data_IF_953813042667
#
_entry.id   IF_953813042667
#
_cell.length_a   1.000
_cell.length_b   1.000
_cell.length_c   1.000
_cell.angle_alpha   90.00
_cell.angle_beta   90.00
_cell.angle_gamma   90.00
#
_symmetry.space_group_name_H-M   'P 1'
#
loop_
_entity.id
_entity.type
_entity.pdbx_description
1 polymer ?
#
# COMPACT_ATOMS: atom_id res chain seq x y z
N UNK A 1 -58.21 -32.73 36.81
CA UNK A 1 -57.86 -31.33 36.67
C UNK A 1 -58.20 -30.32 37.51
N UNK A 2 -57.06 -30.03 38.05
CA UNK A 2 -56.87 -29.49 39.53
C UNK A 2 -56.41 -28.03 39.26
N UNK A 3 -57.36 -26.45 39.47
CA UNK A 3 -57.38 -25.41 39.01
C UNK A 3 -56.07 -24.73 39.41
N UNK A 4 -55.41 -24.23 39.01
CA UNK A 4 -53.99 -23.47 39.32
C UNK A 4 -54.34 -21.99 39.57
N UNK A 5 -54.45 -21.60 40.82
CA UNK A 5 -54.78 -20.13 41.21
C UNK A 5 -53.46 -19.27 40.57
N UNK A 6 -54.05 -18.58 39.62
CA UNK A 6 -53.62 -17.50 39.37
C UNK A 6 -54.05 -16.62 40.67
N UNK A 7 -53.00 -16.66 41.37
CA UNK A 7 -52.62 -15.27 42.29
C UNK A 7 -51.88 -14.33 41.39
N UNK A 8 -52.72 -13.09 41.17
CA UNK A 8 -52.71 -11.84 40.89
C UNK A 8 -51.74 -11.65 41.66
N UNK A 9 -50.33 -11.51 42.03
CA UNK A 9 -49.39 -10.72 42.37
C UNK A 9 -49.24 -9.57 41.53
N UNK A 10 -49.64 -8.16 42.68
CA UNK A 10 -50.09 -7.06 41.76
C UNK A 10 -48.99 -6.86 41.36
N UNK A 11 -48.74 -6.40 39.80
CA UNK A 11 -48.85 -5.49 38.89
C UNK A 11 -47.39 -4.56 38.66
N UNK A 12 -46.19 -5.80 38.86
CA UNK A 12 -44.27 -5.69 38.02
C UNK A 12 -44.38 -7.05 37.95
N UNK A 13 -44.25 -7.21 36.89
CA UNK A 13 -43.34 -8.32 36.12
C UNK A 13 -41.60 -7.49 37.14
N UNK A 14 -40.79 -8.04 37.47
CA UNK A 14 -39.55 -8.38 37.66
C UNK A 14 -38.84 -7.58 36.02
N UNK A 15 -38.21 -6.50 35.94
CA UNK A 15 -37.64 -6.25 34.65
C UNK A 15 -36.35 -6.10 35.29
N UNK A 16 -34.99 -7.03 34.54
CA UNK A 16 -33.32 -6.15 35.27
C UNK A 16 -33.57 -4.82 35.05
N UNK A 17 -32.59 -3.92 35.61
CA UNK A 17 -32.20 -2.78 35.90
C UNK A 17 -31.38 -2.68 34.69
N UNK A 18 -30.63 -3.71 33.86
CA UNK A 18 -30.18 -3.84 32.58
C UNK A 18 -30.93 -3.64 31.17
N UNK A 19 -32.55 -4.00 31.35
CA UNK A 19 -33.54 -3.62 30.62
C UNK A 19 -33.95 -2.12 31.00
N UNK A 20 -33.55 -1.14 31.55
CA UNK A 20 -33.82 -0.01 31.79
C UNK A 20 -33.02 1.03 31.23
N UNK A 21 -33.66 1.87 30.47
CA UNK A 21 -32.36 2.90 30.05
C UNK A 21 -32.72 4.31 30.85
N UNK A 22 -31.77 5.31 30.72
CA UNK A 22 -32.04 6.60 31.06
C UNK A 22 -32.45 7.09 29.97
N UNK A 23 -34.30 7.85 30.35
CA UNK A 23 -34.38 8.52 29.34
C UNK A 23 -34.64 10.42 29.64
N UNK A 24 -34.14 10.52 30.42
CA UNK A 24 -33.96 11.91 30.99
C UNK A 24 -32.42 13.08 29.80
N UNK A 25 -32.53 14.06 30.84
CA UNK A 25 -31.47 14.50 29.53
C UNK A 25 -30.20 14.22 29.49
N UNK A 26 -29.02 14.52 29.25
CA UNK A 26 -27.35 14.33 28.87
C UNK A 26 -27.29 15.37 30.39
N UNK A 27 -26.24 14.81 31.22
CA UNK A 27 -25.56 15.22 32.57
C UNK A 27 -24.14 15.20 32.38
N UNK A 28 -23.59 16.59 31.36
CA UNK A 28 -21.86 16.53 31.24
C UNK A 28 -21.38 16.18 32.61
N UNK A 29 -21.81 16.85 33.42
CA UNK A 29 -20.68 16.57 34.30
C UNK A 29 -20.85 15.46 35.31
N UNK A 30 -21.02 14.50 34.65
CA UNK A 30 -20.81 13.25 35.30
C UNK A 30 -20.87 12.42 33.87
N UNK A 31 -20.47 12.57 32.94
CA UNK A 31 -20.43 11.99 31.63
C UNK A 31 -21.59 11.16 31.46
N UNK A 32 -22.80 11.55 31.92
CA UNK A 32 -23.82 10.43 31.56
C UNK A 32 -24.63 11.11 30.64
N UNK A 33 -25.61 9.79 29.66
CA UNK A 33 -25.97 10.50 28.28
C UNK A 33 -27.77 9.48 28.44
N UNK A 34 -28.20 10.00 27.56
CA UNK A 34 -29.84 9.78 27.23
C UNK A 34 -29.63 8.32 26.27
N UNK A 35 -29.83 7.14 27.00
CA UNK A 35 -30.02 6.17 26.47
C UNK A 35 -29.25 4.76 27.41
N UNK A 36 -28.17 5.81 28.58
CA UNK A 36 -27.34 5.07 29.44
C UNK A 36 -28.40 3.80 29.86
N UNK A 37 -27.39 2.93 29.95
CA UNK A 37 -28.29 1.69 31.00
C UNK A 37 -28.65 2.09 32.65
N UNK A 38 -29.62 1.85 33.21
CA UNK A 38 -29.42 2.44 34.22
C UNK A 38 -28.61 1.94 35.90
N UNK A 39 -28.21 0.69 35.52
CA UNK A 39 -26.76 0.55 36.50
C UNK A 39 -25.89 1.22 36.22
N UNK A 40 -25.60 1.56 34.99
CA UNK A 40 -24.32 2.53 35.00
C UNK A 40 -24.73 3.84 35.48
N UNK A 41 -26.19 4.45 35.57
CA UNK A 41 -26.53 5.82 36.08
C UNK A 41 -26.41 5.65 37.51
N UNK A 42 -27.15 4.74 37.89
CA UNK A 42 -26.66 4.66 39.54
C UNK A 42 -25.74 4.15 40.20
N UNK A 43 -24.28 3.69 39.64
CA UNK A 43 -23.01 3.52 39.39
C UNK A 43 -22.50 4.76 39.60
N UNK A 44 -22.42 5.78 38.37
CA UNK A 44 -22.28 6.74 38.56
C UNK A 44 -22.13 7.59 39.76
N UNK A 45 -23.77 8.02 39.86
CA UNK A 45 -24.02 8.96 40.46
C UNK A 45 -23.86 8.40 42.59
N UNK A 46 -24.00 7.42 42.49
CA UNK A 46 -23.20 6.62 43.70
C UNK A 46 -21.74 6.96 44.03
N UNK A 47 -21.37 7.31 42.72
CA UNK A 47 -19.24 7.51 43.21
C UNK A 47 -19.55 8.88 43.11
N UNK A 48 -20.18 9.26 42.36
CA UNK A 48 -19.93 11.20 42.53
C UNK A 48 -20.42 11.68 43.98
N UNK A 49 -21.28 11.18 44.74
CA UNK A 49 -22.01 11.05 46.11
C UNK A 49 -20.68 10.67 47.02
N UNK A 50 -20.09 9.13 46.88
CA UNK A 50 -18.88 8.91 47.61
C UNK A 50 -17.99 9.96 47.53
N UNK A 51 -17.11 10.75 46.46
CA UNK A 51 -16.35 11.40 46.41
C UNK A 51 -16.58 12.61 47.11
N UNK A 52 -18.15 13.24 46.97
CA UNK A 52 -18.02 14.30 47.54
C UNK A 52 -18.53 14.45 49.30
N UNK A 53 -19.05 13.18 49.69
CA UNK A 53 -18.76 12.61 51.24
C UNK A 53 -16.98 12.37 51.64
N UNK A 54 -16.40 11.82 50.72
CA UNK A 54 -14.70 12.04 50.63
C UNK A 54 -14.32 13.42 51.25
N UNK A 55 -14.79 14.45 50.44
CA UNK A 55 -14.43 15.67 49.97
C UNK A 55 -14.48 16.29 51.43
N UNK A 56 -15.71 16.10 51.93
CA UNK A 56 -16.25 16.71 52.86
C UNK A 56 -16.66 15.89 54.12
N UNK A 57 -15.28 15.16 54.27
CA UNK A 57 -14.97 14.46 55.20
C UNK A 57 -13.71 15.10 56.42
N UNK A 58 -15.10 15.83 57.53
CA UNK A 58 -14.82 17.01 58.50
C UNK A 58 -14.42 15.91 59.54
N UNK A 59 -14.00 14.45 59.22
CA UNK A 59 -13.38 13.83 60.97
C UNK A 59 -12.14 14.58 61.52
N UNK A 60 -11.28 15.12 60.68
CA UNK A 60 -9.94 15.09 60.90
C UNK A 60 -9.93 16.89 61.18
N UNK A 61 -11.38 18.08 61.77
CA UNK A 61 -11.17 19.06 61.69
C UNK A 61 -11.73 19.29 63.36
N UNK A 62 -10.77 19.34 64.25
CA UNK A 62 -11.15 19.38 65.64
C UNK A 62 -12.41 20.96 65.60
N UNK A 63 -13.51 21.32 66.53
CA UNK A 63 -13.97 22.46 67.15
C UNK A 63 -14.84 23.03 65.88
N UNK A 64 -15.67 22.16 65.10
CA UNK A 64 -16.44 22.67 63.98
C UNK A 64 -18.07 22.95 64.84
N UNK A 65 -18.42 24.34 64.71
CA UNK A 65 -19.81 24.36 65.38
C UNK A 65 -20.47 23.50 64.95
N UNK A 66 -21.31 22.94 66.08
CA UNK A 66 -22.79 22.04 65.74
C UNK A 66 -23.73 22.59 65.06
N UNK A 67 -24.02 23.78 64.73
CA UNK A 67 -24.66 24.42 63.99
C UNK A 67 -24.28 25.05 62.08
N UNK A 68 -23.95 24.05 61.54
CA UNK A 68 -23.85 24.29 60.22
C UNK A 68 -24.97 24.35 59.08
N UNK A 69 -25.44 24.84 58.64
CA UNK A 69 -26.96 24.64 57.85
C UNK A 69 -26.49 24.84 56.32
N UNK A 70 -24.97 25.34 56.05
CA UNK A 70 -24.82 25.42 54.74
C UNK A 70 -23.10 25.77 54.91
N UNK A 71 -22.58 25.39 53.44
CA UNK A 71 -21.66 25.83 52.47
C UNK A 71 -20.61 26.77 53.36
N UNK A 72 -21.73 27.71 53.35
CA UNK A 72 -21.00 29.25 54.01
C UNK A 72 -21.07 29.01 55.50
N UNK A 73 -21.85 28.49 56.07
CA UNK A 73 -21.41 28.48 57.49
C UNK A 73 -20.49 27.45 57.81
N UNK A 74 -20.09 26.79 57.11
CA UNK A 74 -18.85 25.77 56.87
C UNK A 74 -17.24 26.35 56.87
N UNK A 75 -17.62 26.99 55.75
CA UNK A 75 -16.77 28.04 55.23
C UNK A 75 -15.65 29.23 56.30
N UNK A 76 -17.21 29.99 56.67
CA UNK A 76 -16.73 31.20 57.65
C UNK A 76 -16.63 30.19 59.29
N UNK A 77 -16.66 28.92 59.52
CA UNK A 77 -16.50 28.24 60.81
C UNK A 77 -15.26 27.98 60.79
N UNK A 78 -14.25 27.61 59.00
CA UNK A 78 -12.95 27.34 59.08
C UNK A 78 -11.93 28.71 59.00
N UNK A 79 -12.56 29.72 58.73
CA UNK A 79 -11.82 30.91 58.97
C UNK A 79 -11.95 31.33 60.19
N UNK A 80 -13.26 31.00 61.06
CA UNK A 80 -12.94 31.59 62.09
C UNK A 80 -12.04 31.10 63.21
N UNK A 81 -11.81 29.27 63.11
CA UNK A 81 -10.66 28.78 63.93
C UNK A 81 -9.22 28.74 63.14
N UNK A 82 -9.02 29.50 62.50
CA UNK A 82 -8.14 29.81 61.66
C UNK A 82 -7.14 30.90 62.08
N UNK A 83 -8.30 31.78 62.31
CA UNK A 83 -8.26 33.57 62.95
C UNK A 83 -8.06 33.37 64.46
N UNK A 84 -8.46 32.23 65.24
CA UNK A 84 -8.20 32.17 66.71
C UNK A 84 -6.67 31.46 66.67
N UNK A 85 -6.32 30.94 66.11
CA UNK A 85 -4.65 29.98 65.84
C UNK A 85 -3.84 30.99 65.66
N UNK A 86 -4.13 32.12 64.95
CA UNK A 86 -2.97 33.28 64.38
C UNK A 86 -3.07 34.52 65.75
N UNK A 87 -3.99 34.64 66.34
CA UNK A 87 -3.98 35.52 67.55
C UNK A 87 -2.61 35.23 68.55
N UNK A 88 -1.41 35.01 67.99
CA UNK A 88 -0.07 35.18 68.83
C UNK A 88 0.85 36.54 68.75
N UNK A 89 0.37 37.39 67.77
CA UNK A 89 1.08 38.71 67.50
C UNK A 89 0.73 39.95 67.98
N UNK A 90 -0.47 40.08 68.96
CA UNK A 90 -0.88 41.18 69.52
C UNK A 90 -0.49 41.27 70.70
N UNK A 91 0.74 42.17 71.12
CA UNK A 91 1.42 42.71 72.31
C UNK A 91 2.94 42.20 72.56
N UNK A 92 3.55 43.48 71.94
CA UNK A 92 4.89 43.64 72.93
C UNK A 92 6.31 42.61 72.05
N UNK A 93 6.83 43.38 71.74
CA UNK A 93 8.19 43.34 70.84
C UNK A 93 8.63 42.69 69.03
N UNK A 94 9.81 43.03 68.47
CA UNK A 94 9.49 42.62 66.96
C UNK A 94 9.15 41.33 67.25
N UNK A 95 8.19 40.52 66.50
CA UNK A 95 8.01 38.88 66.58
C UNK A 95 10.01 38.42 66.16
N UNK A 96 10.31 37.85 66.79
CA UNK A 96 11.39 36.70 66.65
C UNK A 96 11.00 35.73 66.11
N UNK A 97 11.29 36.05 64.48
CA UNK A 97 11.71 35.06 63.90
C UNK A 97 11.32 33.38 64.47
N UNK A 98 10.14 33.03 63.98
CA UNK A 98 10.03 31.70 64.69
C UNK A 98 10.67 30.72 64.07
N UNK A 99 11.18 29.88 64.17
CA UNK A 99 12.17 28.71 64.00
C UNK A 99 11.33 27.21 64.20
N UNK A 100 11.31 26.80 63.20
CA UNK A 100 9.75 25.61 63.27
C UNK A 100 11.09 24.82 62.69
N UNK A 101 10.50 23.10 63.26
CA UNK A 101 11.36 21.50 62.39
C UNK A 101 10.23 21.83 60.98
N UNK A 102 11.14 21.71 59.85
CA UNK A 102 10.45 20.93 58.77
C UNK A 102 10.49 19.64 58.28
N UNK A 103 9.44 19.34 57.72
CA UNK A 103 9.04 17.79 57.38
C UNK A 103 10.11 17.14 56.29
N UNK A 104 10.45 16.08 56.51
CA UNK A 104 11.94 15.58 56.15
C UNK A 104 11.93 14.78 54.35
N UNK A 105 10.92 15.30 54.12
CA UNK A 105 11.01 15.49 52.62
C UNK A 105 11.52 16.62 52.32
N UNK A 106 11.60 17.86 52.99
CA UNK A 106 11.94 19.37 52.90
C UNK A 106 13.50 19.19 53.68
N UNK A 107 14.62 18.59 54.01
CA UNK A 107 15.48 18.33 54.56
C UNK A 107 16.30 18.44 53.15
N UNK A 108 17.58 19.08 53.14
CA UNK A 108 18.14 19.23 52.28
C UNK A 108 20.25 19.50 52.92
N UNK A 109 20.99 19.17 52.22
CA UNK A 109 22.22 19.60 52.86
C UNK A 109 22.83 20.83 52.23
N UNK A 110 23.38 22.03 53.26
CA UNK A 110 23.29 23.10 52.81
C UNK A 110 25.04 22.89 52.35
N UNK A 111 26.05 24.07 51.85
CA UNK A 111 26.94 23.81 51.42
C UNK A 111 28.34 23.96 52.29
N UNK A 112 27.90 24.01 53.37
CA UNK A 112 29.30 23.57 54.61
C UNK A 112 29.07 21.68 54.62
N UNK A 113 28.04 21.03 53.90
CA UNK A 113 27.99 19.85 54.58
C UNK A 113 26.44 19.32 55.50
N UNK A 114 26.03 20.45 56.38
CA UNK A 114 25.26 19.62 57.17
C UNK A 114 23.89 19.77 56.66
N UNK A 115 23.14 18.89 57.59
CA UNK A 115 21.84 18.59 57.38
C UNK A 115 20.50 19.70 58.10
N UNK A 116 19.81 20.48 57.05
CA UNK A 116 19.29 21.35 57.48
C UNK A 116 17.61 21.05 57.89
N UNK A 117 17.62 21.25 59.05
CA UNK A 117 16.03 20.05 59.21
C UNK A 117 15.06 21.65 59.66
N UNK A 118 15.38 23.04 60.36
CA UNK A 118 14.93 24.18 60.83
C UNK A 118 14.87 25.00 59.77
N UNK A 119 13.95 25.20 59.31
CA UNK A 119 13.86 26.99 59.06
C UNK A 119 12.51 27.91 59.57
N UNK A 120 12.65 29.18 58.97
CA UNK A 120 11.65 30.56 59.35
C UNK A 120 10.46 29.78 58.80
N UNK A 121 9.07 30.02 59.51
CA UNK A 121 7.74 29.98 59.30
C UNK A 121 7.94 30.75 57.57
N UNK A 122 8.52 31.43 57.76
CA UNK A 122 8.24 32.08 56.14
C UNK A 122 8.92 31.01 54.93
N UNK A 123 10.58 30.79 55.14
CA UNK A 123 11.41 30.04 54.24
C UNK A 123 10.47 29.00 53.92
N UNK A 124 10.29 28.34 54.94
CA UNK A 124 9.28 26.79 55.11
C UNK A 124 8.40 26.76 54.03
N UNK A 125 7.02 27.58 54.23
CA UNK A 125 6.13 28.23 53.78
C UNK A 125 6.54 28.62 52.20
N UNK A 126 7.77 28.78 51.61
CA UNK A 126 8.22 29.34 50.33
C UNK A 126 8.30 27.76 49.43
N UNK A 127 9.34 27.24 50.53
CA UNK A 127 9.86 25.48 50.07
C UNK A 127 8.48 24.57 49.80
N UNK A 128 7.61 24.88 51.02
CA UNK A 128 6.40 24.16 50.69
C UNK A 128 5.59 24.61 48.90
N UNK A 129 5.80 26.10 49.01
CA UNK A 129 4.89 26.52 47.85
C UNK A 129 5.80 26.12 46.21
N UNK A 130 7.46 26.20 46.62
CA UNK A 130 7.79 25.59 45.77
C UNK A 130 7.67 23.98 44.83
N UNK A 131 7.83 23.54 46.03
CA UNK A 131 7.28 21.72 45.77
C UNK A 131 6.06 21.49 45.79
N UNK A 132 4.88 22.53 45.51
CA UNK A 132 3.47 22.36 45.29
C UNK A 132 3.63 22.81 43.78
N UNK A 133 4.19 24.22 43.64
CA UNK A 133 4.26 24.18 42.09
C UNK A 133 4.75 22.81 41.39
N UNK A 134 5.66 22.64 41.74
CA UNK A 134 6.59 21.27 40.92
C UNK A 134 5.75 20.16 40.79
N UNK A 135 4.90 19.73 42.20
CA UNK A 135 3.50 18.35 41.94
C UNK A 135 2.79 18.89 40.83
N UNK A 136 2.46 20.59 41.08
CA UNK A 136 1.34 21.00 39.66
C UNK A 136 1.87 20.65 38.42
N UNK A 137 3.07 20.84 38.14
CA UNK A 137 3.47 20.80 37.02
C UNK A 137 3.86 19.69 36.66
N UNK A 138 3.94 18.81 37.59
CA UNK A 138 4.46 16.95 37.04
C UNK A 138 3.48 16.23 36.76
N UNK A 139 2.07 16.34 37.55
CA UNK A 139 0.80 15.93 37.17
C UNK A 139 0.27 16.65 35.70
N UNK A 140 0.42 17.82 35.36
CA UNK A 140 0.23 18.33 34.24
C UNK A 140 0.48 17.80 33.11
N UNK A 141 2.41 17.44 33.16
CA UNK A 141 2.78 16.78 32.32
C UNK A 141 2.46 15.44 32.05
N UNK A 142 2.30 14.35 32.89
CA UNK A 142 1.76 13.04 33.38
C UNK A 142 0.69 13.19 32.66
N UNK A 143 -0.63 14.12 32.59
CA UNK A 143 -2.39 14.14 32.23
C UNK A 143 -1.58 14.44 31.10
N UNK A 144 -0.44 15.21 30.54
CA UNK A 144 -0.66 15.65 28.61
C UNK A 144 0.03 13.93 28.21
N UNK A 145 0.79 13.54 28.72
CA UNK A 145 1.28 12.13 28.65
C UNK A 145 0.56 10.80 28.30
N UNK A 146 -0.53 10.84 29.09
CA UNK A 146 -1.32 9.86 29.37
C UNK A 146 -2.43 10.45 27.85
N UNK A 147 -3.04 11.53 27.61
CA UNK A 147 -3.87 11.63 26.32
C UNK A 147 -3.30 11.37 25.26
N UNK A 148 -1.23 11.90 25.11
CA UNK A 148 -1.05 11.26 23.96
C UNK A 148 -0.77 9.89 23.67
N UNK A 149 -0.74 9.29 24.60
CA UNK A 149 -0.61 7.32 24.61
C UNK A 149 -2.13 7.21 24.33
N UNK A 150 -3.15 7.86 25.07
CA UNK A 150 -4.25 6.93 24.41
C UNK A 150 -4.49 7.55 23.07
N UNK A 151 -4.25 8.88 22.53
CA UNK A 151 -4.54 8.98 21.57
C UNK A 151 -3.56 8.27 19.97
N UNK A 152 -2.74 7.77 20.90
CA UNK A 152 -1.59 6.70 20.05
C UNK A 152 -2.40 5.25 20.13
N UNK A 153 -2.52 4.75 21.04
CA UNK A 153 -3.70 3.41 20.93
C UNK A 153 -5.07 3.55 20.21
N UNK A 154 -5.52 4.90 19.73
CA UNK A 154 -6.66 4.76 19.27
C UNK A 154 -6.57 4.60 17.96
N UNK A 155 -5.60 5.09 17.40
CA UNK A 155 -4.82 5.33 16.07
C UNK A 155 -4.23 4.15 15.65
N UNK A 156 -3.74 3.63 16.50
CA UNK A 156 -2.85 2.09 15.99
C UNK A 156 -4.23 0.81 16.16
N UNK A 157 -5.25 1.29 16.80
CA UNK A 157 -6.63 0.23 16.67
C UNK A 157 -7.15 0.44 15.25
N UNK A 158 -7.14 1.58 14.99
CA UNK A 158 -7.71 1.92 14.11
C UNK A 158 -7.36 1.60 12.87
N UNK A 159 -5.50 1.51 12.68
CA UNK A 159 -4.92 0.76 11.46
C UNK A 159 -4.88 -0.47 11.60
N UNK A 160 -5.14 -1.17 12.74
CA UNK A 160 -5.07 -2.82 12.73
C UNK A 160 -6.35 -2.98 12.33
N UNK A 161 -7.71 -2.41 12.54
CA UNK A 161 -9.06 -2.91 12.01
C UNK A 161 -8.96 -2.52 10.23
N UNK A 162 -8.73 -1.45 9.85
CA UNK A 162 -7.95 -1.65 8.55
C UNK A 162 -6.93 -2.49 7.93
N UNK A 163 -6.32 -2.76 8.41
CA UNK A 163 -5.62 -4.28 7.72
C UNK A 163 -6.18 -5.42 7.92
N UNK A 164 -6.41 -5.54 9.19
CA UNK A 164 -7.51 -6.73 9.02
C UNK A 164 -8.70 -6.86 8.30
N UNK A 165 -9.03 -5.41 7.58
CA UNK A 165 -10.41 -5.70 6.69
C UNK A 165 -9.81 -5.68 5.21
N UNK A 166 -8.34 -5.06 4.98
CA UNK A 166 -7.89 -5.30 3.34
C UNK A 166 -7.33 -6.73 3.32
N UNK A 167 -7.09 -7.36 4.34
CA UNK A 167 -6.89 -8.90 4.36
C UNK A 167 -7.79 -9.56 4.36
N UNK A 168 -9.22 -9.79 5.08
CA UNK A 168 -10.29 -10.07 5.03
C UNK A 168 -10.98 -10.10 3.53
N UNK A 169 -10.72 -8.63 2.94
CA UNK A 169 -11.26 -8.43 1.27
C UNK A 169 -10.36 -8.84 0.29
N UNK A 170 -9.37 -8.91 0.45
CA UNK A 170 -8.99 -9.39 -0.43
C UNK A 170 -8.35 -7.49 -1.55
N UNK A 171 -7.80 -6.86 -0.55
CA UNK A 171 -7.58 -5.60 -1.48
C UNK A 171 -6.25 -5.32 -1.37
N UNK A 172 -5.37 -6.14 -1.12
CA UNK A 172 -4.12 -6.51 -1.13
C UNK A 172 -3.34 -7.33 -2.50
N UNK A 173 -4.46 -7.16 -3.63
CA UNK A 173 -3.99 -7.94 -4.66
C UNK A 173 -3.32 -7.43 -5.40
N UNK A 174 -2.32 -7.58 -6.08
CA UNK A 174 -1.57 -7.25 -7.24
C UNK A 174 -2.71 -8.00 -8.66
N UNK A 175 -3.19 -6.28 -9.33
CA UNK A 175 -3.55 -6.64 -10.30
C UNK A 175 -2.92 -7.69 -11.33
N UNK A 176 -3.35 -8.37 -11.05
CA UNK A 176 -2.62 -9.59 -12.00
C UNK A 176 -3.84 -9.95 -13.35
N UNK A 177 -3.02 -9.61 -14.77
CA UNK A 177 -3.80 -9.16 -15.97
C UNK A 177 -4.23 -10.52 -16.33
N UNK A 178 -5.22 -11.32 -15.99
CA UNK A 178 -5.68 -12.25 -16.14
C UNK A 178 -7.09 -12.62 -15.72
N UNK A 179 -7.60 -11.62 -14.46
CA UNK A 179 -8.83 -11.81 -14.00
C UNK A 179 -9.82 -10.56 -14.67
N UNK A 180 -10.81 -10.83 -15.33
CA UNK A 180 -12.07 -9.82 -15.62
C UNK A 180 -12.06 -9.20 -14.90
N UNK A 181 -11.95 -7.67 -15.02
CA UNK A 181 -12.40 -6.58 -14.06
C UNK A 181 -13.13 -6.94 -12.76
N UNK A 182 -12.99 -7.02 -11.78
CA UNK A 182 -14.52 -6.96 -10.68
C UNK A 182 -13.37 -8.24 -9.87
N UNK A 183 -13.29 -9.57 -9.84
CA UNK A 183 -13.03 -10.56 -9.17
C UNK A 183 -12.12 -10.39 -7.99
N UNK A 184 -12.69 -10.36 -7.07
CA UNK A 184 -11.78 -10.11 -5.55
C UNK A 184 -11.09 -12.13 -5.66
N UNK A 185 -9.53 -12.09 -5.08
CA UNK A 185 -9.34 -13.34 -5.28
C UNK A 185 -8.12 -13.39 -3.73
N UNK A 186 -7.51 -14.24 -3.44
CA UNK A 186 -6.53 -14.30 -2.67
C UNK A 186 -5.02 -14.20 -3.09
N UNK A 187 -3.86 -13.63 -2.55
CA UNK A 187 -2.63 -13.65 -3.26
C UNK A 187 -2.40 -15.30 -3.79
N UNK A 188 -2.72 -16.58 -3.10
CA UNK A 188 -2.59 -18.07 -3.44
C UNK A 188 -3.12 -17.68 -4.95
N UNK A 189 -4.45 -17.50 -5.38
CA UNK A 189 -4.81 -17.38 -6.59
C UNK A 189 -4.20 -16.64 -7.60
N UNK A 190 -3.72 -15.29 -7.24
CA UNK A 190 -2.36 -14.62 -8.01
C UNK A 190 -1.24 -15.27 -8.21
N UNK A 191 -0.76 -16.07 -7.42
CA UNK A 191 0.30 -17.42 -7.73
C UNK A 191 0.02 -18.25 -8.71
N UNK A 192 -0.91 -19.07 -8.24
CA UNK A 192 -1.42 -19.72 -9.46
C UNK A 192 -1.60 -19.30 -10.79
N UNK A 193 -2.50 -18.15 -10.78
CA UNK A 193 -2.62 -17.50 -11.71
C UNK A 193 -1.30 -17.35 -12.87
N UNK A 194 -0.06 -17.07 -12.20
CA UNK A 194 1.46 -16.53 -12.48
C UNK A 194 2.02 -18.16 -12.89
N UNK A 195 1.60 -19.42 -12.09
CA UNK A 195 2.20 -20.49 -12.38
C UNK A 195 1.77 -20.76 -13.48
N UNK A 196 0.53 -21.20 -13.61
CA UNK A 196 -0.48 -21.27 -15.10
C UNK A 196 0.14 -20.82 -16.48
N UNK A 197 0.01 -19.03 -16.34
CA UNK A 197 0.36 -18.37 -17.38
C UNK A 197 1.69 -18.69 -17.66
N UNK A 198 3.18 -19.42 -16.81
CA UNK A 198 4.39 -19.54 -17.31
C UNK A 198 4.63 -21.20 -17.37
N UNK A 199 3.82 -21.86 -17.23
CA UNK A 199 3.45 -23.14 -17.91
C UNK A 199 3.12 -22.61 -19.03
N UNK A 200 2.01 -22.20 -19.64
CA UNK A 200 1.53 -21.64 -20.53
C UNK A 200 2.55 -21.40 -21.81
N UNK A 201 3.09 -20.62 -21.57
CA UNK A 201 4.60 -19.90 -22.07
C UNK A 201 5.42 -21.28 -22.59
N UNK A 202 5.88 -21.61 -21.53
CA UNK A 202 6.89 -22.75 -21.21
C UNK A 202 6.46 -23.59 -22.47
N UNK A 203 5.26 -24.39 -22.28
CA UNK A 203 4.38 -25.60 -23.49
C UNK A 203 4.57 -24.60 -24.70
N UNK A 204 4.42 -23.63 -24.84
CA UNK A 204 4.07 -23.07 -25.92
C UNK A 204 5.55 -22.82 -26.79
N UNK A 205 6.44 -22.39 -26.30
CA UNK A 205 7.76 -21.89 -26.54
C UNK A 205 9.01 -23.22 -26.39
N UNK A 206 8.47 -23.62 -25.37
CA UNK A 206 9.68 -25.08 -24.56
C UNK A 206 10.32 -24.49 -23.61
N UNK A 207 11.25 -25.33 -23.12
CA UNK A 207 12.85 -24.80 -22.45
C UNK A 207 13.17 -24.59 -22.10
N UNK A 208 13.62 -23.66 -21.63
CA UNK A 208 15.39 -22.31 -21.54
C UNK A 208 16.14 -22.97 -22.66
N UNK A 209 16.36 -24.25 -22.01
CA UNK A 209 17.94 -25.41 -22.57
C UNK A 209 17.34 -25.27 -24.07
N UNK A 210 16.06 -25.78 -24.24
CA UNK A 210 15.72 -26.60 -25.61
C UNK A 210 15.45 -24.93 -26.61
N UNK A 211 15.08 -23.74 -25.97
CA UNK A 211 15.39 -22.37 -27.31
C UNK A 211 16.66 -22.40 -27.47
N UNK A 212 17.60 -22.63 -26.04
CA UNK A 212 18.95 -22.13 -26.36
C UNK A 212 19.61 -23.41 -27.67
N UNK A 213 19.43 -24.18 -27.49
CA UNK A 213 19.75 -25.31 -28.44
C UNK A 213 19.45 -25.08 -29.68
N UNK A 214 18.09 -24.67 -29.71
CA UNK A 214 17.85 -23.84 -30.85
C UNK A 214 18.30 -22.69 -31.70
N UNK A 215 18.64 -22.25 -30.79
CA UNK A 215 19.41 -20.64 -31.46
C UNK A 215 20.78 -21.47 -31.67
N UNK A 216 21.28 -22.19 -30.92
CA UNK A 216 22.31 -22.94 -31.58
C UNK A 216 22.30 -23.80 -32.39
N UNK A 217 21.65 -24.57 -33.45
CA UNK A 217 20.57 -24.92 -34.58
C UNK A 217 21.75 -24.36 -35.97
N UNK A 218 21.62 -23.26 -36.27
CA UNK A 218 22.74 -22.79 -37.16
C UNK A 218 23.77 -23.14 -37.20
N UNK A 219 23.85 -23.49 -38.27
CA UNK A 219 25.01 -24.47 -39.25
C UNK A 219 26.40 -23.85 -38.66
N UNK A 220 27.46 -24.85 -37.98
CA UNK A 220 28.36 -24.07 -37.60
C UNK A 220 29.49 -23.00 -38.25
N UNK A 221 29.26 -23.27 -39.90
CA UNK A 221 29.76 -22.29 -40.69
C UNK A 221 29.39 -21.20 -41.31
N UNK A 222 27.90 -21.27 -41.38
CA UNK A 222 27.13 -20.00 -41.80
C UNK A 222 27.99 -19.01 -41.39
N UNK A 223 28.77 -18.36 -40.80
CA UNK A 223 29.34 -17.03 -40.64
C UNK A 223 30.45 -16.84 -42.52
N UNK A 224 30.56 -18.01 -42.80
CA UNK A 224 31.94 -17.89 -43.80
C UNK A 224 31.31 -18.36 -45.09
N UNK A 225 29.39 -19.03 -44.74
CA UNK A 225 29.17 -18.94 -46.20
C UNK A 225 28.92 -17.71 -47.52
N UNK A 226 29.23 -18.26 -48.31
CA UNK A 226 28.84 -17.14 -49.54
C UNK A 226 27.41 -16.63 -49.22
N UNK A 227 27.34 -15.17 -49.95
CA UNK A 227 25.79 -14.66 -49.55
C UNK A 227 25.54 -14.89 -51.09
N UNK A 228 23.91 -15.39 -51.49
CA UNK A 228 23.43 -15.54 -52.45
C UNK A 228 22.78 -14.44 -53.30
N UNK A 229 23.10 -12.99 -52.50
CA UNK A 229 22.66 -12.01 -53.19
C UNK A 229 23.65 -11.18 -53.14
N UNK A 230 24.87 -11.17 -54.23
CA UNK A 230 26.09 -10.27 -54.38
C UNK A 230 27.37 -10.82 -54.38
N UNK A 231 28.33 -10.41 -53.90
CA UNK A 231 29.95 -10.61 -53.06
C UNK A 231 29.49 -10.59 -51.78
N UNK A 232 30.57 -11.48 -51.38
CA UNK A 232 30.60 -11.90 -49.52
C UNK A 232 30.48 -13.19 -49.03
N UNK A 233 30.83 -12.51 -47.79
CA UNK A 233 30.28 -13.94 -46.86
C UNK A 233 29.02 -13.66 -45.87
N UNK A 234 27.93 -14.53 -45.58
CA UNK A 234 26.93 -14.16 -44.64
C UNK A 234 27.42 -13.50 -43.45
N UNK A 235 28.46 -13.55 -42.54
CA UNK A 235 28.82 -12.33 -42.11
C UNK A 235 29.70 -10.76 -42.54
N UNK A 236 29.82 -10.72 -43.85
CA UNK A 236 29.60 -9.18 -44.10
C UNK A 236 28.24 -8.40 -44.22
N UNK A 237 27.08 -9.24 -44.14
CA UNK A 237 25.99 -8.59 -43.97
C UNK A 237 25.52 -7.45 -42.71
N UNK A 238 25.23 -6.30 -43.34
CA UNK A 238 24.88 -5.26 -42.03
C UNK A 238 23.57 -5.86 -41.13
N UNK A 239 24.50 -6.05 -39.77
CA UNK A 239 23.51 -6.45 -38.27
C UNK A 239 23.54 -8.16 -38.16
N UNK A 240 24.48 -8.76 -38.69
CA UNK A 240 25.02 -9.57 -38.56
C UNK A 240 25.51 -10.29 -37.32
N UNK A 241 24.91 -10.94 -36.76
CA UNK A 241 25.66 -11.44 -34.97
C UNK A 241 26.72 -12.92 -35.72
N UNK A 242 28.14 -12.55 -35.70
CA UNK A 242 29.11 -13.73 -35.49
C UNK A 242 29.23 -15.18 -34.89
N UNK A 243 28.81 -14.46 -33.07
CA UNK A 243 28.73 -15.19 -32.46
C UNK A 243 27.34 -14.72 -31.52
N UNK A 244 26.47 -16.35 -31.98
CA UNK A 244 24.81 -16.90 -31.54
C UNK A 244 24.78 -17.00 -29.94
N UNK A 245 24.59 -16.15 -29.38
CA UNK A 245 24.51 -16.17 -27.82
C UNK A 245 22.62 -16.78 -27.15
N UNK A 246 22.13 -16.50 -27.75
CA UNK A 246 20.89 -15.94 -27.58
C UNK A 246 19.50 -16.34 -29.01
N UNK A 247 18.45 -17.08 -28.54
CA UNK A 247 17.34 -17.08 -29.46
C UNK A 247 17.23 -15.63 -30.31
N UNK A 248 17.36 -14.60 -29.84
CA UNK A 248 17.21 -13.09 -30.88
C UNK A 248 18.62 -13.14 -31.61
N UNK A 249 19.39 -13.39 -31.08
CA UNK A 249 20.57 -13.68 -32.41
C UNK A 249 20.36 -14.17 -33.27
N UNK A 250 19.91 -15.44 -33.15
CA UNK A 250 19.61 -16.31 -34.11
C UNK A 250 18.80 -16.09 -34.96
N UNK A 251 17.26 -15.65 -34.43
CA UNK A 251 16.21 -15.78 -35.32
C UNK A 251 16.74 -14.04 -36.10
N UNK A 252 17.65 -13.00 -35.77
CA UNK A 252 17.97 -12.14 -36.65
C UNK A 252 18.92 -12.89 -37.54
N UNK A 253 19.69 -13.26 -37.54
CA UNK A 253 20.88 -14.07 -38.03
C UNK A 253 19.59 -14.38 -39.90
N UNK A 254 18.77 -15.31 -39.12
CA UNK A 254 17.66 -16.40 -39.94
C UNK A 254 16.90 -15.34 -40.65
N UNK A 255 16.39 -14.04 -40.46
CA UNK A 255 15.58 -13.04 -41.36
C UNK A 255 16.52 -12.75 -42.66
N UNK A 256 17.98 -12.14 -41.46
CA UNK A 256 19.04 -12.06 -43.04
C UNK A 256 19.57 -12.70 -43.48
N UNK A 257 19.20 -13.96 -43.20
CA UNK A 257 19.91 -14.84 -44.21
C UNK A 257 18.58 -15.10 -45.46
N UNK A 258 17.21 -15.46 -44.85
CA UNK A 258 16.18 -15.10 -45.80
C UNK A 258 16.00 -14.76 -46.56
N UNK A 259 16.30 -12.54 -45.86
CA UNK A 259 16.12 -11.66 -47.13
C UNK A 259 17.21 -11.59 -48.27
N UNK A 260 18.68 -12.36 -47.67
CA UNK A 260 19.70 -12.63 -48.60
C UNK A 260 19.37 -13.52 -49.64
N UNK A 261 18.70 -14.44 -49.39
CA UNK A 261 17.83 -15.63 -50.26
C UNK A 261 17.00 -15.20 -50.71
N UNK A 262 16.25 -14.66 -50.51
CA UNK A 262 14.86 -13.69 -51.55
C UNK A 262 15.56 -12.83 -52.49
N UNK A 263 16.33 -11.81 -52.16
CA UNK A 263 16.74 -10.82 -53.23
C UNK A 263 18.44 -11.51 -54.30
N UNK A 264 18.79 -13.16 -53.80
CA UNK A 264 19.60 -13.43 -54.52
C UNK A 264 18.44 -14.46 -55.66
N UNK A 265 17.15 -15.50 -54.99
CA UNK A 265 16.43 -15.73 -55.76
C UNK A 265 15.42 -14.55 -56.87
N UNK A 266 15.33 -13.53 -56.27
CA UNK A 266 14.94 -12.45 -57.32
C UNK A 266 15.76 -12.13 -58.27
N UNK A 267 16.86 -11.78 -58.16
CA UNK A 267 17.97 -11.51 -59.10
C UNK A 267 18.02 -12.59 -59.90
N UNK A 268 17.63 -14.18 -60.27
CA UNK A 268 17.76 -15.04 -60.44
C UNK A 268 16.48 -15.19 -61.87
N UNK A 269 15.36 -14.40 -61.17
CA UNK A 269 14.25 -14.68 -61.53
C UNK A 269 14.30 -13.65 -63.10
N UNK A 270 15.04 -12.08 -62.79
CA UNK A 270 15.15 -11.46 -63.41
C UNK A 270 16.53 -11.20 -64.81
N UNK A 271 17.62 -12.93 -64.16
CA UNK A 271 18.21 -12.62 -65.42
C UNK A 271 18.17 -13.61 -66.50
N UNK A 272 16.77 -14.54 -66.61
CA UNK A 272 16.26 -15.27 -67.09
C UNK A 272 17.65 -16.60 -67.81
N UNK A 273 17.84 -17.06 -66.09
CA UNK A 273 18.31 -18.78 -66.23
C UNK A 273 17.58 -20.07 -67.00
N UNK A 274 16.73 -19.76 -67.76
CA UNK A 274 16.29 -20.25 -68.41
C UNK A 274 16.70 -19.52 -69.48
N UNK A 275 18.07 -20.18 -69.94
CA UNK A 275 18.81 -19.38 -71.25
C UNK A 275 17.66 -19.91 -72.34
N UNK A 276 16.36 -18.91 -72.79
CA UNK A 276 16.21 -19.75 -73.99
C UNK A 276 17.48 -20.02 -75.36
N UNK A 277 17.46 -21.02 -75.15
CA UNK A 277 18.70 -21.95 -76.41
C UNK A 277 17.67 -21.71 -77.16
N UNK A 278 18.69 -21.76 -78.59
CA UNK A 278 18.01 -21.71 -79.87
C UNK A 278 17.42 -22.59 -80.43
N UNK A 279 17.18 -23.99 -79.11
CA UNK A 279 16.52 -24.83 -79.58
C UNK A 279 14.98 -24.60 -79.27
N UNK A 280 14.76 -23.65 -78.13
CA UNK A 280 13.34 -23.19 -77.48
C UNK A 280 12.36 -22.48 -78.99
N UNK A 281 13.31 -21.93 -79.90
CA UNK A 281 12.74 -20.99 -81.29
C UNK A 281 12.35 -21.80 -82.34
N UNK A 282 11.13 -22.26 -81.95
CA UNK A 282 11.08 -23.78 -83.23
C UNK A 282 10.20 -22.17 -84.58
N UNK A 283 11.38 -22.07 -85.27
CA UNK A 283 10.97 -21.49 -86.60
C UNK A 283 10.34 -22.70 -87.90
N UNK A 284 9.15 -22.31 -88.27
CA UNK A 284 8.26 -23.44 -89.25
C UNK A 284 8.04 -22.22 -90.09
N UNK A 285 8.44 -22.38 -91.60
CA UNK A 285 8.19 -21.29 -92.91
C UNK A 285 6.97 -22.28 -93.51
N UNK A 286 6.51 -21.62 -94.51
CA UNK A 286 5.57 -22.48 -95.97
C UNK A 286 5.95 -20.97 -96.76
N UNK A 287 6.14 -21.44 -97.94
CA UNK A 287 6.57 -20.75 -99.02
C UNK A 287 6.16 -21.08 -100.08
N UNK A 288 5.17 -20.15 -100.88
CA UNK A 288 3.87 -19.90 -101.57
C UNK A 288 4.16 -19.21 -102.83
N UNK A 289 4.56 -19.45 -104.02
CA UNK A 289 5.60 -19.25 -105.18
C UNK A 289 3.98 -18.23 -105.82
N UNK A 290 3.57 -17.28 -105.78
CA UNK A 290 2.69 -16.05 -107.15
C UNK A 290 2.32 -16.57 -108.27
N UNK A 291 1.46 -16.84 -107.96
CA UNK A 291 0.92 -17.26 -110.02
C UNK A 291 1.68 -16.77 -111.12
N UNK A 292 2.41 -15.40 -111.19
CA UNK A 292 3.27 -15.03 -111.81
C UNK A 292 4.85 -15.83 -112.24
N UNK A 293 5.02 -16.38 -111.15
CA UNK A 293 6.54 -16.87 -110.72
C UNK A 293 7.11 -15.77 -110.44
N UNK A 294 7.13 -14.64 -110.41
CA UNK A 294 8.44 -13.54 -109.83
C UNK A 294 8.44 -13.33 -108.23
N UNK A 295 7.54 -13.44 -107.49
CA UNK A 295 7.42 -13.65 -105.62
C UNK A 295 7.06 -14.75 -105.01
N UNK A 296 7.80 -14.84 -104.19
CA UNK A 296 7.85 -15.72 -103.15
C UNK A 296 7.40 -15.07 -102.20
N UNK A 297 6.23 -15.81 -102.01
CA UNK A 297 5.29 -15.43 -100.40
C UNK A 297 5.81 -16.43 -99.44
N UNK A 298 6.31 -16.01 -98.07
CA UNK A 298 6.94 -16.51 -96.99
C UNK A 298 6.09 -16.81 -95.65
N UNK A 299 5.32 -17.44 -94.97
CA UNK A 299 4.32 -17.36 -94.40
C UNK A 299 4.92 -18.48 -93.13
N UNK A 300 5.22 -17.76 -91.93
CA UNK A 300 5.80 -18.23 -90.79
C UNK A 300 4.46 -18.76 -89.91
N UNK A 301 3.21 -19.46 -90.45
CA UNK A 301 2.60 -19.97 -89.48
C UNK A 301 2.85 -21.07 -88.79
N UNK A 302 2.43 -21.18 -87.04
CA UNK A 302 3.24 -22.61 -86.47
C UNK A 302 4.72 -21.97 -85.95
N UNK A 303 5.05 -20.94 -85.78
CA UNK A 303 6.23 -20.71 -85.31
C UNK A 303 5.91 -20.13 -83.46
N UNK A 304 6.76 -20.53 -83.06
CA UNK A 304 6.98 -20.13 -81.68
C UNK A 304 8.24 -19.43 -81.18
N UNK A 305 7.74 -18.36 -80.91
CA UNK A 305 8.86 -17.18 -80.14
C UNK A 305 8.49 -17.57 -78.35
N UNK A 306 9.32 -17.31 -77.65
CA UNK A 306 8.70 -17.33 -76.43
C UNK A 306 8.89 -15.76 -76.05
N UNK A 307 8.22 -15.23 -75.39
CA UNK A 307 7.94 -13.89 -74.58
C UNK A 307 9.54 -13.15 -74.11
N UNK A 308 9.79 -12.41 -74.61
CA UNK A 308 11.08 -11.35 -74.21
C UNK A 308 12.51 -11.55 -75.71
N UNK A 309 11.67 -11.69 -76.51
CA UNK A 309 12.83 -11.95 -78.16
C UNK A 309 12.18 -11.13 -78.50
N UNK A 310 13.32 -10.08 -79.53
CA UNK A 310 12.81 -8.58 -79.86
C UNK A 310 14.02 -8.82 -81.42
N UNK A 311 13.26 -8.79 -82.44
CA UNK A 311 13.95 -8.23 -83.57
C UNK A 311 14.89 -7.38 -83.57
N UNK A 312 16.46 -7.69 -83.42
CA UNK A 312 17.65 -6.44 -83.63
C UNK A 312 17.53 -5.72 -84.70
N UNK A 313 16.41 -6.48 -86.08
CA UNK A 313 16.81 -5.70 -87.09
C UNK A 313 15.39 -5.66 -88.10
N UNK A 314 14.81 -5.18 -87.76
CA UNK A 314 12.77 -5.28 -88.27
C UNK A 314 13.30 -4.96 -89.69
N UNK A 315 14.29 -4.57 -90.53
CA UNK A 315 14.22 -4.40 -92.31
C UNK A 315 14.42 -5.90 -92.57
N UNK A 316 14.81 -6.96 -92.14
CA UNK A 316 15.05 -8.06 -92.82
C UNK A 316 16.78 -8.16 -93.18
N UNK A 317 17.02 -9.05 -93.44
CA UNK A 317 19.04 -8.95 -94.15
C UNK A 317 17.87 -9.81 -95.37
N UNK A 318 18.92 -8.61 -96.77
CA UNK A 318 19.12 -8.80 -97.79
C UNK A 318 19.89 -9.97 -98.13
N UNK A 319 19.75 -10.93 -98.61
CA UNK A 319 20.57 -11.67 -99.58
C UNK A 319 20.68 -11.00 -101.02
#
# INVERSE_FOLDING_TARGET
MLPINNKAAKGCTPISSSCVIWNGPDLPCIDLCKGDNIDTVIYEIATELCNLLDLVDLQNYENIPENINDAQDLIQALIDNLSNEVECCDNEAPASEQIITMASCFWYTNNTNDTVTTATLEEYTRMIGAKLCDLVTTVNNNTTAIQQLNDQVNQNTANYQELTDDIATGALMPQFASRTSGETGTTNDGLRALENSYLNLKDATGSADALYKAALAAGSNLNTENRLDGQGKMNSILGWVDSVSSLADSVNNLWLTVLDARKGLNALSCTNSVVAECRDISLKFRADITADLETIKIYLDGSTIPSGFRDCNSTGSSL
#
